data_IF_512500375365
#
_entry.id   IF_512500375365
#
_cell.length_a   1.000
_cell.length_b   1.000
_cell.length_c   1.000
_cell.angle_alpha   90.00
_cell.angle_beta   90.00
_cell.angle_gamma   90.00
#
_symmetry.space_group_name_H-M   'P 1'
#
loop_
_entity.id
_entity.type
_entity.pdbx_description
1 polymer ?
#
# COMPACT_ATOMS: atom_id res chain seq x y z
N UNK A 1 -13.64 6.05 66.60
CA UNK A 1 -13.63 6.53 65.43
C UNK A 1 -12.76 5.89 64.46
N UNK A 2 -13.18 4.90 63.60
CA UNK A 2 -11.80 4.14 62.58
C UNK A 2 -12.55 4.44 61.10
N UNK A 3 -12.15 5.48 60.85
CA UNK A 3 -11.75 5.84 59.05
C UNK A 3 -11.83 4.36 58.11
N UNK A 4 -12.39 3.77 58.18
CA UNK A 4 -12.06 2.77 56.88
C UNK A 4 -11.71 3.46 55.50
N UNK A 5 -10.48 3.71 55.24
CA UNK A 5 -9.94 3.97 53.92
C UNK A 5 -10.54 2.52 52.73
N UNK A 6 -10.90 3.14 51.96
CA UNK A 6 -11.86 2.05 50.88
C UNK A 6 -10.24 2.28 49.95
N UNK A 7 -9.84 1.84 49.83
CA UNK A 7 -8.91 1.88 47.87
C UNK A 7 -9.20 1.48 47.23
N UNK A 8 -9.90 1.82 46.18
CA UNK A 8 -10.59 1.34 45.04
C UNK A 8 -9.30 0.99 43.98
N UNK A 9 -9.22 -0.27 44.32
CA UNK A 9 -7.67 -0.59 42.92
C UNK A 9 -8.87 -0.60 41.48
N UNK A 10 -8.85 0.51 40.80
CA UNK A 10 -8.77 0.54 39.58
C UNK A 10 -8.15 0.03 38.50
N UNK A 11 -8.52 -1.60 38.38
CA UNK A 11 -8.20 -2.52 37.08
C UNK A 11 -8.33 -1.59 35.83
N UNK A 12 -7.44 -1.35 34.74
CA UNK A 12 -6.92 -0.82 34.18
C UNK A 12 -7.13 -2.40 32.98
N UNK A 13 -8.16 -2.77 32.27
CA UNK A 13 -7.91 -3.81 31.49
C UNK A 13 -7.15 -3.29 30.09
N UNK A 14 -6.07 -3.55 30.09
CA UNK A 14 -5.40 -3.36 29.19
C UNK A 14 -5.61 -4.76 27.95
N UNK A 15 -6.69 -4.14 26.92
CA UNK A 15 -7.35 -5.06 26.19
C UNK A 15 -5.60 -5.07 24.96
N UNK A 16 -5.30 -6.79 24.88
CA UNK A 16 -4.30 -6.55 23.20
C UNK A 16 -5.17 -6.22 22.45
N UNK A 17 -4.85 -4.76 21.47
CA UNK A 17 -4.84 -4.88 20.08
C UNK A 17 -4.52 -5.85 19.65
N UNK A 18 -5.12 -6.48 19.13
CA UNK A 18 -4.93 -7.57 18.34
C UNK A 18 -4.87 -7.10 16.83
N UNK A 19 -3.39 -6.21 16.12
CA UNK A 19 -3.79 -5.68 15.08
C UNK A 19 -3.64 -7.22 14.33
N UNK A 20 -5.20 -7.62 13.68
CA UNK A 20 -5.25 -8.31 12.84
C UNK A 20 -4.35 -8.27 11.07
N UNK A 21 -3.37 -8.92 11.30
CA UNK A 21 -2.51 -8.69 9.89
C UNK A 21 -3.60 -9.09 8.91
N UNK A 22 -4.21 -8.25 7.99
CA UNK A 22 -4.59 -8.60 6.78
C UNK A 22 -3.70 -9.18 6.12
N UNK A 23 -5.04 -10.50 5.23
CA UNK A 23 -4.69 -11.54 4.59
C UNK A 23 -4.38 -10.60 3.55
N UNK A 24 -2.83 -10.67 2.49
CA UNK A 24 -2.64 -10.17 1.80
C UNK A 24 -2.82 -10.56 0.37
N UNK A 25 -3.55 -11.95 0.69
CA UNK A 25 -4.41 -12.60 -0.70
C UNK A 25 -5.84 -12.20 -0.71
N UNK A 26 -6.12 -11.22 0.44
CA UNK A 26 -7.95 -11.11 0.55
C UNK A 26 -7.75 -9.48 0.47
N UNK A 27 -8.93 -9.17 -0.48
CA UNK A 27 -9.36 -7.87 -0.63
C UNK A 27 -11.12 -7.94 -0.97
N UNK A 28 -11.41 -6.63 -0.33
CA UNK A 28 -12.81 -6.46 -0.24
C UNK A 28 -13.48 -6.05 -1.85
N UNK A 29 -12.38 -6.02 -3.13
CA UNK A 29 -12.96 -5.72 -4.44
C UNK A 29 -12.73 -7.09 -5.12
N UNK A 30 -11.91 -7.76 -4.69
CA UNK A 30 -12.34 -9.35 -5.41
C UNK A 30 -13.02 -10.44 -4.68
N UNK A 31 -13.39 -9.64 -3.65
CA UNK A 31 -14.19 -10.57 -2.69
C UNK A 31 -16.20 -10.45 -3.05
N UNK A 32 -16.12 -8.68 -3.67
CA UNK A 32 -17.27 -8.29 -4.58
C UNK A 32 -17.24 -8.67 -5.49
N UNK A 33 -15.98 -9.04 -6.45
CA UNK A 33 -16.07 -9.63 -7.52
C UNK A 33 -16.66 -11.45 -7.82
N UNK A 34 -15.54 -12.03 -6.53
CA UNK A 34 -16.77 -13.47 -6.43
C UNK A 34 -18.13 -13.69 -6.11
N UNK A 35 -18.26 -12.82 -5.41
CA UNK A 35 -20.37 -12.92 -5.71
C UNK A 35 -20.65 -12.99 -6.73
N UNK A 36 -20.02 -12.47 -8.48
CA UNK A 36 -20.93 -12.37 -9.47
C UNK A 36 -20.60 -14.07 -10.25
N UNK A 37 -21.37 -14.16 -10.94
CA UNK A 37 -21.74 -15.80 -12.18
C UNK A 37 -20.86 -15.61 -12.64
N UNK A 38 -19.91 -16.64 -13.17
CA UNK A 38 -19.80 -17.16 -14.46
C UNK A 38 -18.22 -16.01 -14.86
N UNK A 39 -18.85 -15.78 -16.25
CA UNK A 39 -17.04 -14.40 -17.04
C UNK A 39 -17.29 -13.65 -16.27
N UNK A 40 -18.57 -12.67 -15.68
CA UNK A 40 -18.85 -11.79 -14.88
C UNK A 40 -17.87 -11.49 -13.90
N UNK A 41 -17.57 -12.67 -13.06
CA UNK A 41 -16.41 -12.58 -12.30
C UNK A 41 -15.06 -12.12 -12.45
N UNK A 42 -14.93 -12.75 -13.17
CA UNK A 42 -13.37 -12.43 -14.12
C UNK A 42 -13.38 -11.21 -14.91
N UNK A 43 -14.17 -10.66 -15.61
CA UNK A 43 -14.25 -9.71 -16.01
C UNK A 43 -13.77 -8.16 -15.08
N UNK A 44 -15.37 -8.84 -13.90
CA UNK A 44 -14.63 -8.27 -12.77
C UNK A 44 -13.13 -7.76 -11.94
N UNK A 45 -12.94 -8.80 -11.87
CA UNK A 45 -11.42 -9.50 -11.79
C UNK A 45 -10.33 -8.17 -12.13
N UNK A 46 -10.80 -8.41 -13.39
CA UNK A 46 -10.00 -7.53 -14.52
C UNK A 46 -9.65 -6.17 -14.15
N UNK A 47 -11.04 -5.81 -14.24
CA UNK A 47 -11.52 -4.39 -14.01
C UNK A 47 -10.67 -3.54 -13.08
N UNK A 48 -10.72 -4.91 -11.62
CA UNK A 48 -10.63 -3.90 -10.32
C UNK A 48 -9.05 -3.93 -10.33
N UNK A 49 -8.30 -4.77 -11.09
CA UNK A 49 -6.73 -4.75 -11.19
C UNK A 49 -6.08 -3.34 -12.55
N UNK A 50 -7.00 -3.34 -12.97
CA UNK A 50 -6.81 -1.88 -14.21
C UNK A 50 -6.96 -1.02 -12.74
N UNK A 51 -8.02 -0.71 -12.29
CA UNK A 51 -8.39 0.68 -11.57
C UNK A 51 -7.27 0.74 -10.75
N UNK A 52 -6.65 -0.18 -10.01
CA UNK A 52 -5.89 -0.09 -8.68
C UNK A 52 -4.32 0.11 -9.30
N UNK A 53 -3.83 -0.53 -10.52
CA UNK A 53 -3.11 -0.10 -11.22
C UNK A 53 -2.85 1.30 -11.49
N UNK A 54 -4.10 1.90 -12.15
CA UNK A 54 -4.10 3.20 -12.69
C UNK A 54 -4.08 4.31 -11.37
N UNK A 55 -4.62 3.55 -9.97
CA UNK A 55 -4.51 4.87 -8.84
C UNK A 55 -3.08 4.41 -8.28
N UNK A 56 -2.54 3.70 -8.37
CA UNK A 56 -0.72 3.59 -8.39
C UNK A 56 0.38 4.52 -9.51
N UNK A 57 -0.17 4.61 -10.50
CA UNK A 57 0.36 5.29 -11.79
C UNK A 57 -0.32 6.82 -11.61
N UNK A 58 -1.08 6.88 -11.21
CA UNK A 58 -1.48 8.44 -11.00
C UNK A 58 -0.81 9.04 -9.84
N UNK A 59 -0.96 8.41 -8.43
CA UNK A 59 -0.11 8.86 -7.42
C UNK A 59 1.71 8.44 -7.36
N UNK A 60 1.85 7.85 -8.30
CA UNK A 60 3.34 7.97 -8.79
C UNK A 60 3.78 9.26 -9.52
N UNK A 61 2.87 9.48 -10.64
CA UNK A 61 3.07 10.56 -11.63
C UNK A 61 2.60 12.02 -11.00
N UNK A 62 1.97 11.78 -10.18
CA UNK A 62 1.69 13.21 -9.12
C UNK A 62 2.74 13.65 -8.03
N UNK A 63 3.77 12.65 -7.34
CA UNK A 63 4.93 12.21 -6.61
C UNK A 63 6.19 13.26 -7.50
N UNK A 64 6.14 12.52 -8.87
CA UNK A 64 7.20 12.89 -9.81
C UNK A 64 7.25 14.29 -10.29
N UNK A 65 5.83 14.93 -10.64
CA UNK A 65 5.55 15.99 -10.94
C UNK A 65 5.69 17.12 -9.76
N UNK A 66 5.41 16.42 -8.37
CA UNK A 66 5.76 17.24 -7.53
C UNK A 66 7.21 17.43 -7.22
N UNK A 67 8.50 16.55 -7.20
CA UNK A 67 9.31 16.74 -7.15
C UNK A 67 10.08 17.45 -8.73
N UNK A 68 9.42 17.56 -9.15
CA UNK A 68 10.30 18.12 -10.62
C UNK A 68 9.94 19.87 -10.29
N UNK A 69 9.02 20.16 -9.71
CA UNK A 69 8.14 21.64 -9.30
C UNK A 69 8.80 21.90 -8.34
N UNK A 70 9.68 21.25 -7.31
CA UNK A 70 10.18 22.20 -6.30
C UNK A 70 11.22 22.66 -6.24
N UNK A 71 11.61 23.56 -5.75
CA UNK A 71 12.51 24.64 -5.46
C UNK A 71 13.42 24.73 -4.66
N UNK A 72 14.38 23.64 -4.98
CA UNK A 72 15.75 23.24 -4.42
C UNK A 72 16.97 23.80 -4.17
N UNK A 73 16.21 25.81 -4.19
CA UNK A 73 17.10 26.68 -4.05
C UNK A 73 16.99 27.10 -2.91
N UNK A 74 15.47 26.27 -1.70
CA UNK A 74 15.36 26.50 -0.54
C UNK A 74 16.59 25.75 0.45
N UNK A 75 17.24 24.43 -0.46
CA UNK A 75 18.17 23.54 0.37
C UNK A 75 19.52 23.95 0.58
N UNK A 76 20.35 24.00 1.65
CA UNK A 76 22.09 24.54 1.78
C UNK A 76 22.68 24.05 0.26
N UNK A 77 22.41 22.46 -0.60
CA UNK A 77 23.09 21.94 -1.06
C UNK A 77 22.08 21.64 -2.25
N UNK A 78 21.29 22.47 -2.37
CA UNK A 78 20.07 21.92 -3.44
C UNK A 78 20.43 22.71 -4.93
N UNK A 79 20.51 21.84 -5.92
CA UNK A 79 20.49 21.95 -7.23
C UNK A 79 19.92 21.41 -8.03
N UNK A 80 19.91 21.83 -9.30
CA UNK A 80 19.49 20.99 -10.86
C UNK A 80 19.55 19.65 -10.11
N UNK A 81 20.91 19.25 -10.52
CA UNK A 81 21.58 18.02 -10.39
C UNK A 81 21.16 16.92 -9.50
N UNK A 82 20.91 17.76 -8.20
CA UNK A 82 20.51 16.65 -7.30
C UNK A 82 18.50 16.25 -7.60
N UNK A 83 18.05 17.33 -8.25
CA UNK A 83 16.41 16.70 -8.38
C UNK A 83 16.00 16.08 -9.29
N UNK A 84 17.36 16.05 -10.54
CA UNK A 84 17.05 14.89 -11.65
C UNK A 84 17.45 13.91 -10.74
N UNK A 85 18.59 13.34 -9.97
CA UNK A 85 19.19 12.68 -9.59
C UNK A 85 18.07 12.24 -8.41
N UNK A 86 17.56 12.85 -7.65
CA UNK A 86 15.87 12.08 -6.51
C UNK A 86 14.74 11.71 -7.50
N UNK A 87 14.59 12.50 -9.08
CA UNK A 87 13.42 11.77 -10.16
C UNK A 87 14.21 10.43 -10.52
N UNK A 88 15.43 10.30 -10.94
CA UNK A 88 15.71 9.11 -11.71
C UNK A 88 15.24 8.21 -10.65
N UNK A 89 16.19 8.06 -9.45
CA UNK A 89 15.79 7.33 -8.25
C UNK A 89 14.83 7.00 -8.52
N UNK A 90 14.15 7.70 -7.83
CA UNK A 90 12.52 7.44 -7.66
C UNK A 90 11.75 6.33 -9.03
N UNK A 91 11.95 6.70 -10.14
CA UNK A 91 11.73 6.50 -10.97
C UNK A 91 12.48 4.58 -11.32
N UNK A 92 13.48 4.73 -10.65
CA UNK A 92 14.32 3.44 -10.71
C UNK A 92 13.68 2.43 -9.53
N UNK A 93 13.36 3.44 -8.60
CA UNK A 93 12.41 2.30 -7.10
C UNK A 93 11.45 1.93 -8.03
N UNK A 94 10.53 2.50 -8.56
CA UNK A 94 9.54 2.26 -8.85
C UNK A 94 9.16 0.47 -9.84
N UNK A 95 10.63 0.67 -10.71
CA UNK A 95 10.80 -0.36 -11.83
C UNK A 95 11.15 -1.49 -10.88
N UNK A 96 11.89 -1.27 -10.02
CA UNK A 96 12.54 -2.38 -9.02
C UNK A 96 11.20 -2.67 -8.31
N UNK A 97 10.24 -1.68 -7.78
CA UNK A 97 9.30 -2.21 -6.81
C UNK A 97 8.20 -3.11 -7.43
N UNK A 98 8.29 -2.75 -8.93
CA UNK A 98 7.14 -3.54 -9.43
C UNK A 98 7.37 -4.69 -9.92
N UNK A 99 8.38 -4.95 -10.25
CA UNK A 99 9.63 -6.54 -10.35
C UNK A 99 9.33 -7.07 -9.21
N UNK A 100 9.20 -6.52 -7.84
CA UNK A 100 9.45 -7.48 -6.49
C UNK A 100 8.09 -7.77 -6.24
N UNK A 101 6.54 -6.96 -6.52
CA UNK A 101 5.69 -7.11 -6.17
C UNK A 101 5.05 -8.17 -7.12
N UNK A 102 5.24 -8.23 -8.26
CA UNK A 102 4.61 -9.29 -9.60
C UNK A 102 5.43 -10.41 -8.73
N UNK A 103 6.60 -10.70 -8.87
CA UNK A 103 7.26 -11.74 -7.72
C UNK A 103 7.21 -12.76 -6.40
N UNK A 104 6.61 -11.59 -5.66
CA UNK A 104 5.91 -11.38 -4.42
C UNK A 104 4.42 -11.86 -4.38
N UNK A 105 3.68 -11.38 -5.58
CA UNK A 105 2.35 -12.22 -5.08
C UNK A 105 2.06 -13.21 -6.04
N UNK A 106 3.10 -13.38 -6.43
CA UNK A 106 3.25 -15.24 -7.87
C UNK A 106 3.07 -15.87 -6.41
N UNK A 107 4.41 -15.77 -5.30
CA UNK A 107 4.86 -16.64 -4.47
C UNK A 107 3.45 -16.49 -3.14
N UNK A 108 2.76 -15.40 -3.08
CA UNK A 108 1.89 -15.33 -2.28
C UNK A 108 0.64 -16.11 -2.40
N UNK A 109 -0.01 -15.89 -3.99
CA UNK A 109 -0.89 -16.24 -4.20
C UNK A 109 -0.47 -18.29 -4.44
N UNK A 110 0.68 -18.90 -4.31
CA UNK A 110 1.26 -20.07 -4.77
C UNK A 110 -0.21 -21.69 -4.11
N UNK A 111 -0.49 -21.31 -3.07
CA UNK A 111 -1.40 -21.92 -2.49
C UNK A 111 -2.55 -22.24 -2.96
N UNK A 112 -2.97 -21.10 -3.42
CA UNK A 112 -4.14 -21.15 -4.33
C UNK A 112 -3.80 -21.87 -5.90
N UNK A 113 -3.19 -22.66 -6.37
CA UNK A 113 -2.71 -22.73 -7.58
C UNK A 113 -3.75 -24.26 -7.71
N UNK A 114 -3.93 -24.21 -8.85
CA UNK A 114 -5.41 -25.50 -9.24
C UNK A 114 -6.92 -25.39 -8.75
N UNK A 115 -6.81 -24.23 -8.19
CA UNK A 115 -8.27 -23.97 -7.59
C UNK A 115 -8.49 -22.52 -8.47
N UNK A 116 -10.04 -22.22 -8.41
CA UNK A 116 -10.77 -21.27 -9.02
C UNK A 116 -10.42 -19.68 -8.50
N UNK A 117 -9.45 -19.95 -6.69
CA UNK A 117 -9.33 -18.98 -6.00
C UNK A 117 -7.82 -18.41 -6.60
N UNK A 118 -7.06 -18.63 -7.41
CA UNK A 118 -5.87 -18.63 -7.49
C UNK A 118 -5.91 -16.90 -7.94
N UNK A 119 -6.69 -16.89 -9.04
CA UNK A 119 -6.98 -15.20 -9.61
C UNK A 119 -7.77 -14.02 -8.79
N UNK A 120 -8.18 -14.57 -7.99
CA UNK A 120 -8.94 -13.64 -7.12
C UNK A 120 -7.34 -13.26 -5.83
N UNK A 121 -7.05 -14.40 -5.62
CA UNK A 121 -5.90 -13.98 -4.61
C UNK A 121 -4.28 -13.61 -4.95
N UNK A 122 -4.01 -13.75 -5.95
CA UNK A 122 -3.32 -13.04 -6.91
C UNK A 122 -3.19 -11.50 -7.29
N UNK A 123 -4.40 -11.31 -7.65
CA UNK A 123 -5.38 -10.20 -8.27
C UNK A 123 -5.49 -9.29 -6.50
N UNK A 124 -5.54 -9.55 -5.11
CA UNK A 124 -6.22 -8.99 -4.43
C UNK A 124 -4.59 -8.58 -3.44
N UNK A 125 -3.71 -9.56 -3.55
CA UNK A 125 -2.11 -9.29 -3.08
C UNK A 125 -1.55 -8.40 -4.18
N UNK A 126 -2.02 -7.98 -5.56
CA UNK A 126 -1.67 -6.56 -6.08
C UNK A 126 -1.76 -5.54 -5.95
N UNK A 127 -3.67 -5.23 -5.40
CA UNK A 127 -4.43 -4.38 -5.08
C UNK A 127 -3.69 -3.92 -3.82
N UNK A 128 -3.32 -4.78 -2.64
CA UNK A 128 -2.96 -4.64 -1.52
C UNK A 128 -1.33 -4.18 -1.57
N UNK A 129 -1.09 -4.26 -2.64
CA UNK A 129 0.83 -4.03 -2.76
C UNK A 129 0.62 -2.55 -3.32
N UNK A 130 -0.41 -2.43 -4.34
CA UNK A 130 -0.64 -1.32 -4.69
C UNK A 130 -1.02 -0.47 -3.46
N UNK A 131 -1.89 -0.32 -3.03
CA UNK A 131 -2.70 0.85 -1.83
C UNK A 131 -0.86 0.81 -0.89
N UNK A 132 -0.31 -0.29 -0.63
CA UNK A 132 1.21 -0.19 0.68
C UNK A 132 1.94 0.79 -0.55
N UNK A 133 2.16 1.04 -1.85
CA UNK A 133 3.40 1.62 -2.37
C UNK A 133 2.34 2.59 -1.93
N UNK A 134 1.57 3.32 -2.59
CA UNK A 134 0.77 5.38 -2.76
C UNK A 134 1.01 5.33 -1.25
N UNK A 135 0.95 4.64 -0.02
CA UNK A 135 1.25 5.24 0.68
C UNK A 135 2.79 5.66 1.20
N UNK A 136 3.99 4.71 0.83
CA UNK A 136 5.14 4.89 0.48
C UNK A 136 5.83 6.08 0.01
N UNK A 137 4.49 6.23 -1.24
CA UNK A 137 5.25 7.37 -2.18
C UNK A 137 4.59 8.82 -1.48
N UNK A 138 3.53 8.91 -0.73
CA UNK A 138 3.20 9.92 0.49
C UNK A 138 4.23 10.71 1.44
N UNK A 139 4.67 9.52 1.95
CA UNK A 139 5.56 9.75 2.88
C UNK A 139 7.26 10.21 2.29
N UNK A 140 7.45 10.36 0.71
CA UNK A 140 8.41 11.38 0.16
C UNK A 140 7.60 12.58 0.03
N UNK A 141 8.81 13.63 1.43
CA UNK A 141 8.14 14.77 1.75
C UNK A 141 9.62 15.68 0.85
N UNK A 142 9.52 16.27 0.45
CA UNK A 142 10.65 17.01 -0.46
C UNK A 142 10.94 18.37 0.20
N UNK A 143 10.45 18.84 1.39
CA UNK A 143 11.01 19.90 1.97
C UNK A 143 11.18 19.31 3.04
N UNK A 144 12.43 20.08 3.40
CA UNK A 144 13.45 20.00 4.83
C UNK A 144 12.29 20.15 6.42
N UNK A 145 12.19 19.12 6.58
CA UNK A 145 11.26 19.51 8.15
C UNK A 145 11.47 20.91 8.91
N UNK A 146 10.89 21.71 9.40
CA UNK A 146 11.21 22.86 10.10
C UNK A 146 11.05 22.59 11.44
#
# INVERSE_FOLDING_TARGET
VKDVLKTVLLAVAISPLYVQADDITRSAAADACLKQAGENSAHCLEAAGLASDNKLKEAFSAKITALQNFDYTRWPQGDEARRTQMVEALQASQQAWTAARDAFCTAASASAAGTPWLAAHALSCVINMNQRRIEELALIQPEPEK
#
